data_IF_156976377067
#
_entry.id   IF_156976377067
#
_cell.length_a   1.000
_cell.length_b   1.000
_cell.length_c   1.000
_cell.angle_alpha   90.00
_cell.angle_beta   90.00
_cell.angle_gamma   90.00
#
_symmetry.space_group_name_H-M   'P 1'
#
loop_
_entity.id
_entity.type
_entity.pdbx_description
1 polymer ?
#
# COMPACT_ATOMS: atom_id res chain seq x y z
N UNK A 1 15.15 -3.61 -23.08
CA UNK A 1 13.84 -4.44 -22.68
C UNK A 1 13.55 -3.86 -20.87
N UNK A 2 13.14 -2.88 -20.04
CA UNK A 2 12.40 -3.07 -18.82
C UNK A 2 11.79 -4.04 -18.63
N UNK A 3 12.33 -5.10 -17.79
CA UNK A 3 11.13 -5.98 -17.52
C UNK A 3 10.29 -5.34 -15.90
N UNK A 4 8.81 -5.36 -16.40
CA UNK A 4 7.55 -4.91 -15.44
C UNK A 4 7.86 -5.68 -14.67
N UNK A 5 7.89 -4.97 -13.10
CA UNK A 5 7.54 -4.82 -11.73
C UNK A 5 6.44 -6.07 -11.34
N UNK A 6 5.84 -5.56 -12.18
CA UNK A 6 4.43 -6.90 -12.07
C UNK A 6 4.22 -8.16 -12.78
N UNK A 7 5.65 -8.56 -13.42
CA UNK A 7 5.70 -9.70 -13.52
C UNK A 7 6.10 -11.01 -12.38
N UNK A 8 5.17 -12.02 -12.30
CA UNK A 8 5.22 -12.29 -11.04
C UNK A 8 6.43 -13.24 -10.76
N UNK A 9 7.99 -12.93 -11.41
CA UNK A 9 8.92 -13.57 -10.96
C UNK A 9 10.00 -12.79 -12.35
N UNK A 10 10.48 -11.63 -11.61
CA UNK A 10 11.54 -10.83 -12.37
C UNK A 10 12.83 -11.72 -12.77
N UNK A 11 13.32 -11.47 -13.68
CA UNK A 11 14.46 -12.26 -14.26
C UNK A 11 15.88 -11.29 -14.10
N UNK A 12 15.85 -9.94 -13.24
CA UNK A 12 16.51 -9.09 -12.71
C UNK A 12 17.31 -9.91 -12.49
N UNK A 13 18.90 -9.88 -12.47
CA UNK A 13 19.48 -10.31 -11.34
C UNK A 13 19.48 -9.35 -9.68
N UNK A 14 19.60 -10.21 -9.02
CA UNK A 14 19.00 -9.65 -7.76
C UNK A 14 20.57 -9.18 -7.06
N UNK A 15 20.37 -7.94 -6.57
CA UNK A 15 21.01 -6.59 -6.02
C UNK A 15 20.30 -6.15 -4.50
N UNK A 16 20.49 -6.93 -3.47
CA UNK A 16 19.70 -6.48 -2.15
C UNK A 16 20.74 -5.31 -1.30
N UNK A 17 19.97 -4.45 -0.84
CA UNK A 17 20.47 -3.60 -0.21
C UNK A 17 19.31 -3.27 0.93
N UNK A 18 20.31 -3.03 2.50
CA UNK A 18 19.48 -2.77 3.23
C UNK A 18 19.91 -1.44 4.11
N UNK A 19 18.61 -0.84 4.69
CA UNK A 19 18.77 0.65 5.13
C UNK A 19 18.27 0.85 6.52
N UNK A 20 18.50 1.49 7.44
CA UNK A 20 16.90 2.05 8.50
C UNK A 20 16.53 3.37 7.76
N UNK A 21 15.61 3.39 8.39
CA UNK A 21 14.82 4.32 7.79
C UNK A 21 13.94 4.66 9.44
N UNK A 22 13.54 6.24 9.91
CA UNK A 22 12.61 6.38 11.04
C UNK A 22 11.22 6.88 10.13
N UNK A 23 10.48 6.54 10.69
CA UNK A 23 8.87 6.23 10.54
C UNK A 23 7.98 6.42 11.33
N UNK A 24 6.78 7.43 11.51
CA UNK A 24 6.12 7.99 13.12
C UNK A 24 7.29 7.79 14.43
N UNK A 25 8.06 8.25 14.41
CA UNK A 25 8.97 8.55 15.42
C UNK A 25 9.77 6.85 15.75
N UNK A 26 9.89 5.98 14.83
CA UNK A 26 10.08 4.84 15.17
C UNK A 26 11.06 4.57 14.22
N UNK A 27 12.22 3.78 14.64
CA UNK A 27 13.57 3.15 13.52
C UNK A 27 12.99 1.63 13.00
N UNK A 28 12.80 1.57 11.34
CA UNK A 28 12.63 0.58 11.14
C UNK A 28 14.23 0.20 9.90
N UNK A 29 14.45 -1.12 10.20
CA UNK A 29 15.28 -1.88 8.92
C UNK A 29 14.88 -2.35 8.10
N UNK A 30 15.16 -2.06 6.71
CA UNK A 30 14.22 -2.60 5.58
C UNK A 30 15.59 -2.96 4.07
N UNK A 31 15.20 -4.45 4.15
CA UNK A 31 16.51 -4.79 3.02
C UNK A 31 14.90 -4.13 1.58
N UNK A 32 15.54 -4.35 0.08
CA UNK A 32 14.89 -4.33 -0.60
C UNK A 32 15.94 -4.91 -1.68
N UNK A 33 15.67 -4.84 -2.80
CA UNK A 33 15.59 -5.59 -4.00
C UNK A 33 15.68 -4.94 -5.31
N UNK A 34 16.82 -5.18 -6.36
CA UNK A 34 16.83 -4.10 -7.60
C UNK A 34 15.81 -4.78 -8.82
N UNK A 35 15.13 -5.86 -8.52
CA UNK A 35 13.53 -6.17 -9.21
C UNK A 35 12.23 -5.37 -8.08
N UNK A 36 12.60 -4.54 -7.15
CA UNK A 36 11.43 -3.86 -6.52
C UNK A 36 12.06 -2.63 -6.19
N UNK A 37 10.51 -1.75 -6.20
CA UNK A 37 10.05 -0.72 -6.14
C UNK A 37 10.93 -0.02 -4.76
N UNK A 38 11.77 1.35 -5.19
CA UNK A 38 12.47 2.15 -4.37
C UNK A 38 14.13 1.38 -3.81
N UNK A 39 14.65 1.93 -3.77
CA UNK A 39 16.09 1.60 -3.42
C UNK A 39 16.59 2.14 -2.44
N UNK A 40 17.23 1.70 -1.59
CA UNK A 40 18.38 2.57 -0.82
C UNK A 40 17.18 3.61 -0.21
N UNK A 41 15.93 3.90 0.13
CA UNK A 41 15.09 4.61 0.54
C UNK A 41 13.61 3.98 0.39
N UNK A 42 13.02 4.87 1.42
CA UNK A 42 11.58 4.17 1.45
C UNK A 42 11.20 5.72 0.48
N UNK A 43 10.37 5.51 -0.70
CA UNK A 43 10.42 6.97 -1.48
C UNK A 43 9.10 7.85 -0.44
N UNK A 44 8.86 8.85 -1.46
CA UNK A 44 8.51 10.10 -0.56
C UNK A 44 6.59 9.96 -0.55
N UNK A 45 6.30 9.33 -1.56
CA UNK A 45 5.11 9.11 -1.51
C UNK A 45 4.68 8.05 -0.60
N UNK A 46 4.73 7.39 -0.32
CA UNK A 46 5.13 6.29 0.82
C UNK A 46 5.25 6.96 1.91
N UNK A 47 6.23 7.24 2.01
CA UNK A 47 6.23 8.11 3.47
C UNK A 47 5.28 8.92 3.72
N UNK A 48 4.67 9.99 2.84
CA UNK A 48 3.93 10.68 3.28
C UNK A 48 2.21 9.99 3.71
N UNK A 49 2.28 8.48 2.99
CA UNK A 49 0.78 8.14 3.28
C UNK A 49 0.92 7.21 4.70
N UNK A 50 2.28 6.97 4.99
CA UNK A 50 2.46 6.58 6.69
C UNK A 50 2.32 7.65 7.37
N UNK A 51 3.16 8.69 7.51
CA UNK A 51 2.60 9.79 8.09
C UNK A 51 1.72 10.79 8.54
N UNK A 52 0.61 10.25 7.17
CA UNK A 52 -0.76 11.38 7.26
C UNK A 52 -1.84 10.21 7.73
N UNK A 53 -1.68 8.90 7.62
CA UNK A 53 -2.38 8.03 7.81
C UNK A 53 -3.38 7.89 9.33
N UNK A 54 -4.60 8.00 9.22
CA UNK A 54 -5.03 7.54 10.09
C UNK A 54 -6.27 6.69 10.43
N UNK A 55 -6.85 5.90 11.80
CA UNK A 55 -7.63 4.73 11.63
C UNK A 55 -9.05 5.34 11.43
N UNK A 56 -9.76 4.99 10.75
CA UNK A 56 -11.33 5.12 10.91
C UNK A 56 -11.85 5.20 12.16
N UNK A 57 -12.16 6.18 12.53
CA UNK A 57 -13.04 6.00 14.24
C UNK A 57 -13.92 5.21 14.30
N UNK A 58 -13.63 4.24 15.06
CA UNK A 58 -15.12 3.74 15.62
C UNK A 58 -15.20 2.18 14.51
N UNK A 59 -14.47 2.11 13.92
CA UNK A 59 -14.34 0.82 12.59
C UNK A 59 -13.39 0.04 12.99
N UNK A 60 -14.31 -1.12 13.18
CA UNK A 60 -13.53 -2.35 13.66
C UNK A 60 -13.09 -3.41 12.11
N UNK A 61 -12.44 -3.72 12.14
CA UNK A 61 -11.39 -4.76 10.96
C UNK A 61 -10.29 -5.01 10.63
N UNK A 62 -9.69 -5.50 10.25
CA UNK A 62 -7.93 -5.21 10.00
C UNK A 62 -7.77 -3.70 8.64
N UNK A 63 -6.57 -4.20 8.14
CA UNK A 63 -5.64 -3.36 7.27
C UNK A 63 -5.59 -3.93 6.33
N UNK A 64 -5.57 -3.56 4.99
CA UNK A 64 -4.84 -3.86 3.91
C UNK A 64 -3.97 -2.80 3.06
N UNK A 65 -2.63 -3.44 3.52
CA UNK A 65 -1.51 -2.97 2.58
C UNK A 65 -1.51 -3.18 0.70
N UNK A 66 -2.73 -3.13 -0.07
CA UNK A 66 -2.15 -3.56 -1.78
C UNK A 66 -1.35 -2.81 -2.60
N UNK A 67 -0.45 -3.60 -3.09
CA UNK A 67 0.55 -3.54 -3.31
C UNK A 67 1.58 -3.07 -2.55
N UNK A 68 1.89 -4.06 -1.41
CA UNK A 68 2.68 -3.66 -0.24
C UNK A 68 4.44 -3.57 -0.74
N UNK A 69 4.98 -4.23 -1.98
CA UNK A 69 5.94 -3.55 -2.09
C UNK A 69 7.09 -4.97 -0.75
N UNK A 70 8.18 -4.24 -0.51
CA UNK A 70 8.97 -4.76 0.61
C UNK A 70 8.36 -4.64 2.05
N UNK A 71 7.25 -4.07 2.17
CA UNK A 71 6.63 -3.80 3.35
C UNK A 71 6.62 -2.59 3.56
N UNK A 72 6.85 -1.27 3.16
CA UNK A 72 7.73 -0.27 4.48
C UNK A 72 5.54 0.27 4.72
N UNK A 73 4.53 -0.12 3.79
CA UNK A 73 3.25 1.17 4.48
C UNK A 73 2.98 0.11 5.51
N UNK A 74 2.22 -1.27 4.96
CA UNK A 74 2.06 -2.33 6.21
C UNK A 74 2.73 -2.90 7.39
N UNK A 75 4.20 -2.84 7.18
CA UNK A 75 4.97 -2.55 8.70
C UNK A 75 5.13 -1.55 9.51
N UNK A 76 4.83 -0.57 8.89
CA UNK A 76 5.05 1.18 9.56
C UNK A 76 3.82 1.24 10.01
N UNK A 77 2.54 0.53 9.52
CA UNK A 77 0.89 0.64 10.47
C UNK A 77 1.59 -0.53 11.08
N UNK A 78 1.47 -1.70 10.70
CA UNK A 78 1.30 -2.44 12.06
C UNK A 78 2.25 -2.48 13.13
N UNK A 79 3.04 -1.63 13.20
CA UNK A 79 3.80 -1.22 14.55
C UNK A 79 3.37 -0.04 14.88
N UNK A 80 2.37 0.70 14.83
CA UNK A 80 1.65 2.00 15.14
C UNK A 80 0.59 1.43 15.59
N UNK A 81 -0.51 0.55 14.94
CA UNK A 81 -1.55 0.15 15.23
C UNK A 81 -1.44 -1.67 15.76
N UNK A 82 -0.76 -2.06 16.72
CA UNK A 82 -0.29 -3.09 17.21
C UNK A 82 -1.56 -4.08 17.49
N UNK A 83 -3.10 -3.70 17.51
CA UNK A 83 -4.31 -4.36 17.49
C UNK A 83 -4.78 -4.65 16.74
N UNK A 84 -4.00 -4.28 15.83
CA UNK A 84 -4.86 -4.30 14.10
C UNK A 84 -3.82 -5.34 13.31
N UNK A 85 -4.79 -6.43 13.00
CA UNK A 85 -3.53 -7.32 11.51
C UNK A 85 -4.00 -6.05 10.57
N UNK A 86 -2.80 -6.66 10.09
CA UNK A 86 -2.09 -5.77 8.24
C UNK A 86 -2.31 -6.93 7.24
N UNK A 87 -3.27 -6.81 6.31
CA UNK A 87 -2.83 -8.03 5.33
C UNK A 87 -2.01 -7.06 4.28
N UNK A 88 -0.87 -8.01 4.04
CA UNK A 88 -0.20 -7.31 2.69
C UNK A 88 -0.19 -7.94 2.00
N UNK A 89 -0.59 -7.25 0.42
CA UNK A 89 -0.23 -8.31 -0.51
C UNK A 89 0.07 -7.69 -1.39
N UNK A 90 0.97 -8.31 -2.91
CA UNK A 90 1.43 -8.06 -4.30
C UNK A 90 1.25 -8.94 -5.13
N UNK A 91 2.08 -9.02 -6.12
CA UNK A 91 1.57 -9.94 -7.40
C UNK A 91 3.14 -10.04 -7.19
N UNK A 92 3.87 -9.54 -6.85
CA UNK A 92 5.56 -9.48 -7.19
C UNK A 92 5.96 -10.55 -5.92
N UNK A 93 6.19 -11.94 -5.78
CA UNK A 93 6.48 -12.78 -5.30
C UNK A 93 8.20 -12.52 -4.35
N UNK A 94 8.87 -11.93 -5.28
CA UNK A 94 10.40 -12.08 -4.31
C UNK A 94 10.19 -10.41 -3.65
N UNK A 95 9.21 -9.41 -4.13
CA UNK A 95 8.91 -8.21 -2.91
C UNK A 95 8.00 -9.03 -2.09
N UNK A 96 7.59 -10.04 -1.71
CA UNK A 96 6.81 -10.62 -0.58
C UNK A 96 7.52 -11.46 0.39
N UNK A 97 8.45 -12.04 -0.32
CA UNK A 97 9.76 -12.58 0.30
C UNK A 97 10.56 -11.35 1.26
N UNK A 98 11.22 -10.63 0.40
CA UNK A 98 11.49 -8.98 0.81
C UNK A 98 10.36 -8.48 2.73
N UNK A 99 9.40 -8.18 1.78
CA UNK A 99 8.22 -7.91 3.15
C UNK A 99 8.13 -9.00 4.21
N UNK A 100 8.36 -10.25 4.09
CA UNK A 100 8.24 -11.32 4.99
C UNK A 100 9.68 -11.16 6.38
N UNK A 101 10.71 -10.87 5.28
CA UNK A 101 11.95 -10.81 6.01
C UNK A 101 12.34 -9.16 6.66
N UNK A 102 11.17 -8.11 6.18
CA UNK A 102 11.52 -7.10 6.57
C UNK A 102 10.67 -6.85 8.06
N UNK A 103 9.61 -7.54 8.21
CA UNK A 103 8.40 -8.16 9.17
C UNK A 103 9.58 -8.56 10.30
N UNK A 104 9.77 -9.61 10.05
CA UNK A 104 10.52 -10.31 11.32
C UNK A 104 11.57 -9.52 11.70
N UNK A 105 12.56 -8.80 10.70
CA UNK A 105 13.47 -7.46 11.40
C UNK A 105 13.10 -6.99 11.97
N UNK A 106 11.77 -6.41 11.41
CA UNK A 106 11.60 -5.10 12.64
C UNK A 106 10.67 -5.56 13.67
N UNK A 107 10.48 -6.94 14.57
CA UNK A 107 9.82 -8.01 14.97
C UNK A 107 8.38 -7.83 14.80
N UNK A 108 7.86 -7.34 14.00
CA UNK A 108 6.39 -7.23 13.46
C UNK A 108 5.42 -8.85 13.20
N UNK A 109 4.61 -8.95 14.26
CA UNK A 109 4.20 -10.52 13.95
C UNK A 109 2.41 -10.11 13.55
N UNK A 110 1.89 -8.88 13.78
CA UNK A 110 0.29 -8.44 13.31
C UNK A 110 0.31 -8.37 12.11
N UNK A 111 0.75 -9.06 11.24
CA UNK A 111 1.10 -9.07 9.68
C UNK A 111 0.28 -10.68 8.86
N UNK A 112 -0.15 -9.99 7.68
CA UNK A 112 -0.49 -11.78 6.92
C UNK A 112 0.11 -11.08 5.40
N UNK A 113 0.54 -12.14 5.34
CA UNK A 113 1.62 -11.47 3.55
C UNK A 113 1.39 -12.44 2.88
N UNK A 114 0.85 -12.09 1.67
CA UNK A 114 0.62 -13.23 0.61
C UNK A 114 0.30 -12.82 -0.58
N UNK A 115 0.62 -13.53 -1.93
CA UNK A 115 0.21 -13.14 -3.02
C UNK A 115 -1.51 -12.58 -3.52
N UNK A 116 -1.42 -11.59 -3.92
CA UNK A 116 -2.17 -11.54 -4.78
C UNK A 116 -2.43 -10.61 -5.97
N UNK A 117 -3.41 -11.33 -7.38
CA UNK A 117 -3.10 -9.96 -7.87
C UNK A 117 -4.66 -9.05 -8.07
N UNK A 118 -4.29 -7.66 -7.85
CA UNK A 118 -5.47 -6.81 -6.49
C UNK A 118 -6.20 -7.39 -5.50
N UNK A 119 -7.08 -7.69 -5.84
CA UNK A 119 -8.40 -8.73 -4.57
C UNK A 119 -8.32 -9.99 -4.96
N UNK A 120 -7.87 -10.64 -6.13
CA UNK A 120 -8.27 -12.57 -6.81
C UNK A 120 -7.90 -13.11 -5.32
N UNK A 121 -7.14 -12.70 -4.57
CA UNK A 121 -6.70 -13.66 -3.26
C UNK A 121 -7.53 -13.60 -2.23
N UNK A 122 -7.80 -12.41 -2.03
CA UNK A 122 -8.66 -12.10 -0.89
C UNK A 122 -10.04 -12.33 -0.28
N UNK A 123 -10.09 -13.31 0.76
CA UNK A 123 -11.10 -13.69 1.43
C UNK A 123 -12.48 -13.79 0.67
N UNK A 124 -13.62 -13.91 0.30
CA UNK A 124 -14.59 -13.50 -0.34
C UNK A 124 -14.84 -13.20 1.15
N UNK A 125 -15.86 -11.98 1.19
CA UNK A 125 -16.89 -11.71 2.84
C UNK A 125 -15.83 -11.01 3.07
N UNK A 126 -14.40 -10.60 3.09
CA UNK A 126 -13.87 -9.75 3.97
C UNK A 126 -13.96 -8.59 3.94
N UNK A 127 -14.02 -7.72 5.19
CA UNK A 127 -14.47 -6.43 5.26
C UNK A 127 -13.42 -5.92 5.98
N UNK A 128 -12.48 -4.96 5.28
CA UNK A 128 -11.20 -3.99 5.95
C UNK A 128 -12.06 -2.67 6.55
N UNK A 129 -11.64 -2.36 7.73
CA UNK A 129 -11.33 -0.92 8.83
C UNK A 129 -10.51 0.13 7.53
N UNK A 130 -9.66 -0.78 6.74
CA UNK A 130 -9.11 0.50 5.90
C UNK A 130 -8.47 -0.40 5.12
N UNK A 131 -7.93 0.21 3.93
CA UNK A 131 -7.19 -0.25 2.72
C UNK A 131 -6.59 1.47 2.66
N UNK A 132 -5.22 1.05 2.39
CA UNK A 132 -4.23 1.89 1.65
C UNK A 132 -2.98 1.47 0.74
N UNK A 133 -3.01 1.74 0.09
CA UNK A 133 -2.31 2.21 -1.60
C UNK A 133 -1.10 2.81 -1.73
N UNK A 134 -0.19 2.28 -2.09
CA UNK A 134 0.81 3.52 -3.45
C UNK A 134 0.46 2.53 -4.52
N UNK A 135 -0.62 3.02 -5.56
CA UNK A 135 -0.62 1.72 -6.35
C UNK A 135 0.36 1.86 -7.53
N UNK A 136 0.96 0.41 -8.26
CA UNK A 136 1.76 0.55 -9.07
C UNK A 136 1.24 1.46 -11.02
N UNK A 137 1.57 3.00 -10.85
CA UNK A 137 1.02 3.36 -11.77
C UNK A 137 2.13 2.96 -12.96
N UNK A 138 2.97 2.19 -13.14
CA UNK A 138 3.61 1.41 -14.30
C UNK A 138 2.81 0.59 -15.19
N UNK A 139 2.09 -0.08 -14.00
CA UNK A 139 0.73 -0.69 -14.62
C UNK A 139 -0.40 -0.27 -15.84
N UNK A 140 -0.25 1.06 -15.46
CA UNK A 140 -1.57 1.70 -16.34
C UNK A 140 -2.54 1.61 -15.35
N UNK A 141 -2.73 3.05 -15.91
CA UNK A 141 -4.17 4.04 -15.27
C UNK A 141 -5.56 2.67 -14.84
N UNK A 142 -5.74 1.62 -15.89
CA UNK A 142 -7.11 1.17 -15.79
C UNK A 142 -6.52 -0.10 -14.57
N UNK A 143 -5.14 -0.59 -14.18
CA UNK A 143 -5.22 -0.93 -13.03
C UNK A 143 -5.26 -0.49 -11.86
N UNK A 144 -4.78 0.88 -11.65
CA UNK A 144 -4.75 1.74 -11.00
C UNK A 144 -6.31 2.02 -10.50
N UNK A 145 -7.21 2.10 -11.74
CA UNK A 145 -8.66 2.37 -11.29
C UNK A 145 -9.28 0.94 -10.93
N UNK A 146 -8.79 0.03 -11.19
CA UNK A 146 -9.42 -1.09 -10.97
C UNK A 146 -9.55 -1.64 -9.18
N UNK A 147 -8.17 -1.14 -8.90
CA UNK A 147 -7.60 -0.97 -7.18
C UNK A 147 -8.70 -0.37 -6.75
N UNK A 148 -8.70 0.91 -7.15
CA UNK A 148 -9.48 2.24 -5.99
C UNK A 148 -11.23 1.34 -6.63
N UNK A 149 -11.49 1.18 -7.39
CA UNK A 149 -12.94 0.69 -7.37
C UNK A 149 -13.04 -0.14 -6.79
N UNK A 150 -12.46 -1.33 -6.76
CA UNK A 150 -13.37 -2.55 -6.26
C UNK A 150 -12.80 -2.67 -4.95
N UNK A 151 -11.92 -1.67 -4.12
CA UNK A 151 -11.75 -1.43 -2.77
C UNK A 151 -13.09 -1.02 -1.94
N UNK A 152 -14.27 -0.73 -2.56
CA UNK A 152 -15.40 -0.40 -2.39
C UNK A 152 -16.00 -1.56 -1.52
N UNK A 153 -16.04 -2.76 -2.20
CA UNK A 153 -16.57 -3.58 -2.38
C UNK A 153 -16.01 -4.65 -0.86
N UNK A 154 -14.19 -4.28 -0.50
CA UNK A 154 -14.07 -5.10 0.43
C UNK A 154 -13.40 -3.82 2.20
N UNK A 155 -14.33 -2.85 1.78
CA UNK A 155 -14.33 -1.82 2.88
C UNK A 155 -15.49 -2.35 3.38
N UNK A 156 -15.20 -2.20 5.21
CA UNK A 156 -16.63 -2.36 6.25
C UNK A 156 -17.19 -0.80 5.85
N UNK A 157 -18.30 -0.44 6.43
CA UNK A 157 -19.14 0.66 6.71
C UNK A 157 -18.74 1.72 6.89
N UNK A 158 -18.37 2.90 7.11
CA UNK A 158 -17.26 4.05 7.62
C UNK A 158 -16.31 3.42 7.34
N UNK A 159 -15.30 2.26 6.80
CA UNK A 159 -14.16 1.86 6.15
C UNK A 159 -13.41 3.07 4.86
N UNK A 160 -12.33 3.30 5.14
CA UNK A 160 -11.55 4.10 4.53
C UNK A 160 -10.26 3.70 3.39
N UNK A 161 -10.52 4.02 2.11
CA UNK A 161 -9.45 3.90 0.99
C UNK A 161 -8.79 5.37 1.30
N UNK A 162 -7.66 4.90 1.09
CA UNK A 162 -6.84 6.16 1.26
C UNK A 162 -5.30 5.80 0.12
N UNK A 163 -5.10 6.22 -0.80
CA UNK A 163 -4.05 6.22 -1.77
C UNK A 163 -2.85 7.16 -1.93
N UNK A 164 -1.81 6.95 -2.21
CA UNK A 164 -0.79 8.52 -2.40
C UNK A 164 -0.74 8.19 -4.39
N UNK A 165 -0.41 9.76 -4.84
CA UNK A 165 -0.60 9.30 -5.96
C UNK A 165 0.47 11.11 -6.53
N UNK A 166 1.38 10.86 -6.94
CA UNK A 166 1.73 12.12 -7.77
C UNK A 166 0.59 12.92 -8.67
N UNK A 167 0.50 13.95 -8.58
CA UNK A 167 -0.05 14.64 -9.49
C UNK A 167 0.33 14.50 -11.30
N UNK A 168 1.45 14.54 -11.29
CA UNK A 168 1.59 14.17 -13.34
C UNK A 168 1.47 12.89 -13.57
N UNK A 169 1.22 11.72 -12.44
CA UNK A 169 1.14 10.64 -12.59
C UNK A 169 -0.44 10.15 -12.71
N UNK A 170 -1.33 10.67 -12.59
CA UNK A 170 -2.64 10.45 -12.41
C UNK A 170 -3.63 10.64 -11.61
N UNK A 171 -3.07 11.95 -10.09
CA UNK A 171 -3.96 12.04 -9.17
C UNK A 171 -4.90 12.55 -8.94
N UNK A 172 -5.67 13.74 -10.31
CA UNK A 172 -6.83 13.94 -10.37
C UNK A 172 -7.48 13.27 -11.08
N UNK A 173 -7.20 12.52 -11.77
CA UNK A 173 -7.92 10.74 -12.54
C UNK A 173 -8.50 10.32 -11.07
N UNK A 174 -7.62 9.75 -10.29
CA UNK A 174 -7.13 9.14 -9.14
C UNK A 174 -8.58 9.43 -8.52
N UNK A 175 -8.47 10.46 -7.77
CA UNK A 175 -9.50 11.35 -7.16
C UNK A 175 -10.97 11.68 -8.03
N UNK A 176 -10.63 11.40 -9.09
CA UNK A 176 -12.39 11.75 -10.04
C UNK A 176 -13.28 9.91 -9.45
N UNK A 177 -12.07 9.46 -10.32
CA UNK A 177 -13.06 7.69 -10.32
C UNK A 177 -12.96 7.31 -8.80
N UNK A 178 -12.28 7.81 -7.33
CA UNK A 178 -12.81 7.63 -5.80
C UNK A 178 -14.10 8.51 -5.96
N UNK A 179 -14.29 9.72 -6.29
CA UNK A 179 -15.74 10.44 -6.70
C UNK A 179 -16.95 9.64 -6.99
N UNK A 180 -16.48 8.95 -7.96
CA UNK A 180 -17.38 8.43 -9.05
C UNK A 180 -18.10 7.12 -8.15
N UNK A 181 -16.51 6.45 -7.71
CA UNK A 181 -17.25 5.42 -7.03
C UNK A 181 -17.58 5.27 -5.84
N UNK A 182 -17.46 6.02 -4.34
CA UNK A 182 -17.36 6.31 -3.16
C UNK A 182 -18.58 7.49 -3.02
N UNK A 183 -18.82 8.03 -3.90
CA UNK A 183 -19.77 9.55 -3.69
C UNK A 183 -18.74 10.86 -3.05
N UNK A 184 -17.99 10.17 -2.11
CA UNK A 184 -17.07 11.26 -1.69
C UNK A 184 -15.66 11.32 -1.98
N UNK A 185 -15.08 12.09 -1.59
CA UNK A 185 -13.65 12.39 -1.75
C UNK A 185 -12.54 13.66 -0.93
N UNK A 186 -11.68 13.09 -0.36
CA UNK A 186 -10.63 13.91 0.17
C UNK A 186 -9.51 14.02 -0.27
N UNK A 187 -9.12 15.06 -0.59
CA UNK A 187 -7.26 15.33 -0.60
C UNK A 187 -7.51 15.91 0.27
N UNK A 188 -6.60 15.15 1.58
CA UNK A 188 -6.01 14.68 3.06
C UNK A 188 -5.07 15.95 2.76
N UNK A 189 -3.76 16.02 2.06
CA UNK A 189 -2.52 16.43 2.20
C UNK A 189 -2.09 16.90 0.78
N UNK A 190 -1.29 17.61 0.33
CA UNK A 190 -0.85 17.29 -1.20
C UNK A 190 1.00 18.05 -0.41
N UNK A 191 1.87 17.29 -1.12
CA UNK A 191 3.32 17.71 -0.79
C UNK A 191 4.18 17.15 -2.09
N UNK A 192 4.94 18.12 -2.33
CA UNK A 192 5.90 17.74 -3.54
C UNK A 192 5.49 17.33 -4.61
N UNK A 193 4.38 17.54 -4.72
CA UNK A 193 3.61 16.96 -6.54
C UNK A 193 2.88 15.92 -6.05
N UNK A 194 2.95 14.60 -4.61
CA UNK A 194 1.94 13.93 -4.45
C UNK A 194 0.93 14.54 -3.57
N UNK A 195 0.02 13.38 -4.05
CA UNK A 195 -1.74 14.00 -3.32
C UNK A 195 -1.69 12.68 -2.30
N UNK A 196 -2.59 13.09 -1.04
CA UNK A 196 -3.18 11.44 -0.15
C UNK A 196 -4.21 12.22 -0.60
N UNK A 197 -5.20 11.08 -0.86
CA UNK A 197 -6.59 11.38 -1.21
C UNK A 197 -7.26 10.48 -0.41
N UNK A 198 -8.28 10.34 0.20
CA UNK A 198 -9.55 9.21 0.63
C UNK A 198 -10.98 9.45 0.49
N UNK A 199 -11.33 8.40 0.45
CA UNK A 199 -12.62 8.23 0.57
C UNK A 199 -13.21 7.17 1.69
N UNK A 200 -14.25 7.20 2.04
CA UNK A 200 -14.70 6.59 3.21
C UNK A 200 -16.15 5.57 2.81
N UNK A 201 -16.53 4.57 2.79
CA UNK A 201 -17.64 3.87 2.38
C UNK A 201 -18.97 4.32 3.79
N UNK A 202 -19.41 4.57 2.89
CA UNK A 202 -21.48 5.08 3.38
C UNK A 202 -22.28 4.12 2.69
#
# INVERSE_FOLDING_TARGET
MTEHYFTGKPSTKSEEQTWTFHLRDKEFHFTADSGVFSKNTVDFGSRLLIETFEMPEGVTGDLLDMGCGYGPIGISLAATFPEQTIEMVDVNQRALDLAKRNAKANRISNVRIFLSSIYENITKGKRYAAIVTNPPIRAGKQVVHQILSEAYDYLAINGTLTTVIQKKQGAPSAEKKMKEVFGNVEVVTKDKGYWIIRSIKE
#
